data_IF_713086450568
#
_entry.id   IF_713086450568
#
_cell.length_a   1.000
_cell.length_b   1.000
_cell.length_c   1.000
_cell.angle_alpha   90.00
_cell.angle_beta   90.00
_cell.angle_gamma   90.00
#
_symmetry.space_group_name_H-M   'P 1'
#
loop_
_entity.id
_entity.type
_entity.pdbx_description
1 polymer ?
#
# COMPACT_ATOMS: atom_id res chain seq x y z
N UNK A 1 18.60 -1.43 8.98
CA UNK A 1 18.09 0.24 8.28
C UNK A 1 19.23 1.36 8.03
N UNK A 2 20.00 1.93 8.82
CA UNK A 2 20.53 2.75 8.91
C UNK A 2 21.66 3.05 7.87
N UNK A 3 22.05 1.99 7.90
CA UNK A 3 23.66 1.44 6.90
C UNK A 3 23.21 1.95 5.41
N UNK A 4 21.91 1.50 4.81
CA UNK A 4 21.32 1.83 3.69
C UNK A 4 21.01 3.12 3.12
N UNK A 5 20.31 3.68 4.30
CA UNK A 5 19.55 5.01 4.12
C UNK A 5 20.51 6.01 3.61
N UNK A 6 22.03 6.20 4.47
CA UNK A 6 23.26 6.72 4.08
C UNK A 6 24.22 6.37 3.22
N UNK A 7 23.67 5.18 2.56
CA UNK A 7 24.17 4.43 1.03
C UNK A 7 23.36 5.54 -0.02
N UNK A 8 22.12 4.60 -0.13
CA UNK A 8 21.02 5.72 -0.60
C UNK A 8 21.00 6.92 -0.85
N UNK A 9 20.79 8.12 0.01
CA UNK A 9 21.72 9.17 0.52
C UNK A 9 22.37 9.65 -0.19
N UNK A 10 23.53 9.24 -0.35
CA UNK A 10 25.01 9.48 -0.98
C UNK A 10 24.38 8.98 -2.85
N UNK A 11 23.91 8.02 -3.04
CA UNK A 11 23.61 8.07 -4.30
C UNK A 11 22.27 9.32 -4.96
N UNK A 12 21.52 10.28 -4.17
CA UNK A 12 20.95 10.87 -4.68
C UNK A 12 21.59 12.03 -5.24
N UNK A 13 22.84 12.09 -4.49
CA UNK A 13 23.74 13.55 -5.63
C UNK A 13 24.34 13.34 -6.51
N UNK A 14 23.97 11.93 -7.47
CA UNK A 14 24.71 11.74 -8.24
C UNK A 14 23.30 11.09 -9.06
N UNK A 15 22.49 10.65 -8.83
CA UNK A 15 21.44 10.64 -9.78
C UNK A 15 19.55 11.21 -9.10
N UNK A 16 19.64 12.29 -10.50
CA UNK A 16 18.68 13.46 -9.91
C UNK A 16 17.33 12.58 -10.02
N UNK A 17 16.69 11.48 -10.58
CA UNK A 17 15.79 10.78 -10.62
C UNK A 17 15.55 10.44 -8.84
N UNK A 18 16.39 9.87 -8.71
CA UNK A 18 16.51 9.35 -7.21
C UNK A 18 16.52 10.48 -6.34
N UNK A 19 16.87 11.55 -6.48
CA UNK A 19 16.81 12.60 -5.44
C UNK A 19 15.58 13.19 -5.45
N UNK A 20 15.01 13.45 -6.77
CA UNK A 20 13.77 14.07 -7.03
C UNK A 20 12.55 12.88 -6.17
N UNK A 21 12.89 11.72 -6.24
CA UNK A 21 11.81 11.05 -5.74
C UNK A 21 11.94 11.04 -4.14
N UNK A 22 13.01 10.66 -3.85
CA UNK A 22 13.23 11.27 -2.10
C UNK A 22 13.04 12.23 -1.49
N UNK A 23 12.63 13.67 -2.49
CA UNK A 23 12.08 14.68 -1.56
C UNK A 23 10.80 14.71 -2.15
N UNK A 24 10.12 14.19 -2.92
CA UNK A 24 8.65 13.95 -2.89
C UNK A 24 8.07 13.18 -1.91
N UNK A 25 9.07 12.04 -1.71
CA UNK A 25 8.56 10.68 -0.71
C UNK A 25 8.67 12.01 0.83
N UNK A 26 9.33 12.64 1.23
CA UNK A 26 9.88 13.52 2.58
C UNK A 26 8.37 14.66 2.19
N UNK A 27 7.74 15.11 1.40
CA UNK A 27 7.14 15.86 1.65
C UNK A 27 5.21 15.17 1.67
N UNK A 28 5.59 14.23 1.05
CA UNK A 28 4.18 12.70 1.11
C UNK A 28 4.11 12.33 2.72
N UNK A 29 5.52 12.53 3.29
CA UNK A 29 5.69 11.97 4.77
C UNK A 29 5.43 13.10 5.48
N UNK A 30 5.47 14.52 5.39
CA UNK A 30 5.08 15.97 6.01
C UNK A 30 4.04 15.68 6.36
N UNK A 31 3.09 15.71 4.58
CA UNK A 31 1.23 15.59 4.71
C UNK A 31 0.94 14.42 5.76
N UNK A 32 1.53 13.33 5.78
CA UNK A 32 1.21 12.51 6.40
C UNK A 32 1.06 12.99 7.87
N UNK A 33 2.28 13.49 8.65
CA UNK A 33 2.06 13.86 9.64
C UNK A 33 1.51 15.04 10.40
N UNK A 34 1.26 16.05 9.46
CA UNK A 34 0.42 17.21 9.23
C UNK A 34 -0.69 17.63 9.19
N UNK A 35 -1.15 16.08 8.29
CA UNK A 35 -2.39 16.19 8.39
C UNK A 35 -3.33 15.39 8.77
N UNK A 36 -4.71 15.27 9.39
CA UNK A 36 -5.52 14.37 9.81
C UNK A 36 -6.79 13.87 8.87
N UNK A 37 -6.83 14.06 7.96
CA UNK A 37 -7.46 13.75 6.84
C UNK A 37 -7.60 14.32 5.74
N UNK A 38 -7.44 14.18 4.25
CA UNK A 38 -7.95 14.45 2.59
C UNK A 38 -7.39 15.83 2.19
N UNK A 39 -5.60 15.82 2.92
CA UNK A 39 -5.14 16.31 2.32
C UNK A 39 -4.46 16.84 1.09
N UNK A 40 -4.49 17.95 0.32
CA UNK A 40 -4.09 18.11 -1.14
C UNK A 40 -1.97 18.04 -1.41
N UNK A 41 -1.95 17.32 -1.76
CA UNK A 41 -0.54 17.42 -2.77
C UNK A 41 -0.01 19.03 -2.62
N UNK A 42 1.08 19.16 -2.00
CA UNK A 42 1.57 20.33 -2.17
C UNK A 42 1.98 20.89 -3.67
N UNK A 43 2.20 21.92 -4.45
CA UNK A 43 3.16 22.33 -5.73
C UNK A 43 4.48 20.88 -5.56
N UNK A 44 5.30 21.75 -4.50
CA UNK A 44 6.69 21.56 -4.60
C UNK A 44 6.45 19.63 -4.45
N UNK A 45 5.69 19.21 -3.49
CA UNK A 45 5.25 17.41 -4.06
C UNK A 45 4.77 16.98 -5.31
N UNK A 46 4.44 17.86 -5.49
CA UNK A 46 3.98 17.41 -7.07
C UNK A 46 5.07 17.71 -8.72
N UNK A 47 5.63 19.07 -8.08
CA UNK A 47 6.93 19.00 -8.96
C UNK A 47 7.98 17.96 -8.97
N UNK A 48 8.68 17.78 -7.75
CA UNK A 48 9.12 16.50 -7.22
C UNK A 48 8.74 15.18 -7.56
N UNK A 49 7.58 15.09 -7.77
CA UNK A 49 7.10 13.46 -8.23
C UNK A 49 7.59 13.72 -9.73
N UNK A 50 7.12 14.80 -10.38
CA UNK A 50 6.41 14.66 -11.91
C UNK A 50 8.30 14.57 -12.59
N UNK A 51 9.56 15.50 -11.43
CA UNK A 51 10.85 15.39 -12.34
C UNK A 51 11.58 14.20 -11.96
N UNK A 52 11.18 13.74 -11.22
CA UNK A 52 11.36 12.11 -10.98
C UNK A 52 10.95 11.46 -11.53
N UNK A 53 9.93 11.18 -12.26
CA UNK A 53 9.39 10.13 -13.33
C UNK A 53 9.87 10.50 -14.29
N UNK A 54 9.76 12.40 -15.14
CA UNK A 54 10.51 12.10 -16.53
C UNK A 54 11.95 11.56 -16.59
N UNK A 55 12.71 12.04 -15.32
CA UNK A 55 14.43 11.51 -14.93
C UNK A 55 14.29 9.91 -15.38
N UNK A 56 13.28 9.33 -14.41
CA UNK A 56 13.64 7.79 -14.06
C UNK A 56 13.07 7.51 -15.65
N UNK A 57 12.24 8.00 -16.17
CA UNK A 57 11.41 7.49 -17.93
C UNK A 57 13.09 7.52 -18.93
N UNK A 58 13.44 8.54 -18.92
CA UNK A 58 14.68 8.45 -19.38
C UNK A 58 16.56 7.99 -18.93
N UNK A 59 16.17 7.70 -17.95
CA UNK A 59 17.47 6.94 -17.55
C UNK A 59 16.85 5.04 -17.76
N UNK A 60 15.94 4.73 -17.75
CA UNK A 60 15.22 3.02 -17.98
C UNK A 60 15.40 3.36 -19.90
N UNK A 61 15.28 4.09 -20.60
CA UNK A 61 15.54 4.34 -21.57
C UNK A 61 17.06 4.23 -22.30
N UNK A 62 17.99 4.29 -21.30
CA UNK A 62 19.29 4.01 -21.86
C UNK A 62 20.27 2.62 -21.31
N UNK A 63 21.04 1.80 -21.51
CA UNK A 63 21.67 1.28 -21.20
C UNK A 63 22.17 0.78 -19.57
N UNK A 64 21.73 0.20 -19.13
CA UNK A 64 21.35 0.00 -17.68
C UNK A 64 22.93 -0.20 -17.14
N UNK A 65 23.97 -0.19 -16.22
CA UNK A 65 25.25 -0.47 -16.36
C UNK A 65 24.97 -1.04 -14.71
N UNK A 66 25.56 -1.66 -14.21
CA UNK A 66 25.79 -2.38 -12.74
C UNK A 66 25.67 -1.18 -11.61
N UNK A 67 26.28 -0.13 -11.51
CA UNK A 67 26.13 1.02 -10.81
C UNK A 67 24.67 1.47 -10.76
N UNK A 68 24.33 1.31 -11.80
CA UNK A 68 22.37 2.08 -12.12
C UNK A 68 21.67 1.35 -11.47
N UNK A 69 21.66 0.11 -11.15
CA UNK A 69 20.82 -1.13 -10.67
C UNK A 69 20.13 -0.38 -9.40
N UNK A 70 21.42 -0.44 -8.53
CA UNK A 70 20.33 0.55 -6.95
C UNK A 70 19.43 1.64 -7.38
N UNK A 71 20.11 2.61 -7.37
CA UNK A 71 19.24 4.19 -7.95
C UNK A 71 17.94 3.74 -8.88
N UNK A 72 17.81 2.93 -9.92
CA UNK A 72 16.84 2.67 -10.17
C UNK A 72 16.17 2.03 -9.30
N UNK A 73 16.52 0.64 -8.69
CA UNK A 73 15.42 0.42 -7.71
C UNK A 73 14.59 0.96 -6.57
N UNK A 74 15.60 1.53 -6.20
CA UNK A 74 15.35 2.90 -5.23
C UNK A 74 14.54 3.61 -5.91
N UNK A 75 14.30 4.46 -6.62
CA UNK A 75 13.24 5.55 -7.72
C UNK A 75 12.39 4.73 -7.45
N UNK A 76 12.23 3.07 -8.06
CA UNK A 76 10.99 2.77 -8.47
C UNK A 76 9.90 2.06 -7.63
N UNK A 77 11.04 2.13 -6.36
CA UNK A 77 10.15 1.74 -4.97
C UNK A 77 9.56 3.20 -4.43
N UNK A 78 10.03 4.20 -4.42
CA UNK A 78 9.95 5.55 -4.00
C UNK A 78 8.18 5.98 -4.85
N UNK A 79 8.87 5.74 -6.25
CA UNK A 79 7.66 6.05 -7.05
C UNK A 79 6.78 5.52 -6.70
N UNK A 80 6.56 4.01 -6.12
CA UNK A 80 5.15 3.22 -5.94
C UNK A 80 5.06 3.45 -4.81
N UNK A 81 5.79 3.76 -3.63
CA UNK A 81 4.84 4.49 -2.15
C UNK A 81 4.52 6.22 -2.42
N UNK A 82 4.97 6.78 -3.47
CA UNK A 82 4.50 7.80 -3.82
C UNK A 82 2.92 7.55 -4.74
N UNK A 83 2.87 6.84 -6.02
CA UNK A 83 1.87 6.57 -6.08
C UNK A 83 0.93 5.66 -5.19
N UNK A 84 1.17 4.92 -3.89
CA UNK A 84 0.23 4.51 -3.32
C UNK A 84 -0.45 5.22 -2.46
N UNK A 85 0.66 6.13 -1.84
CA UNK A 85 0.30 7.29 -0.89
C UNK A 85 -0.61 8.60 -1.30
N UNK A 86 -1.00 8.50 -2.63
CA UNK A 86 -1.56 9.71 -3.31
C UNK A 86 -2.60 9.38 -3.71
N UNK A 87 -4.09 9.10 -3.37
CA UNK A 87 -4.87 8.51 -3.79
C UNK A 87 -5.63 10.19 -4.83
N UNK A 88 -6.01 10.26 -5.60
CA UNK A 88 -6.46 10.95 -6.45
C UNK A 88 -7.54 12.16 -5.88
N UNK A 89 -8.61 11.60 -5.15
CA UNK A 89 -9.07 11.89 -4.44
C UNK A 89 -9.04 12.16 -2.59
N UNK A 90 -9.67 13.47 -2.15
CA UNK A 90 -9.05 13.79 -0.96
C UNK A 90 -10.40 13.47 0.13
N UNK A 91 -11.68 13.39 -0.86
CA UNK A 91 -13.26 12.69 -0.26
C UNK A 91 -13.51 11.77 -0.48
N UNK A 92 -14.12 10.54 0.29
CA UNK A 92 -14.25 9.56 0.11
C UNK A 92 -15.54 9.52 -1.00
N UNK A 93 -16.12 10.59 -0.96
CA UNK A 93 -17.33 10.40 -2.11
C UNK A 93 -16.65 10.42 -4.06
N UNK A 94 -15.94 11.28 -3.51
CA UNK A 94 -14.67 11.73 -5.05
C UNK A 94 -13.84 10.11 -5.34
N UNK A 95 -13.61 9.35 -4.38
CA UNK A 95 -12.86 8.46 -4.32
C UNK A 95 -13.20 6.85 -5.18
N UNK A 96 -12.31 6.48 -5.27
CA UNK A 96 -12.99 5.32 -5.92
C UNK A 96 -13.29 4.84 -4.56
N UNK A 97 -14.11 3.32 -4.51
CA UNK A 97 -14.85 2.81 -5.61
C UNK A 97 -16.00 3.86 -5.66
N UNK A 98 -16.13 4.75 -4.80
CA UNK A 98 -17.25 5.93 -5.19
C UNK A 98 -17.78 6.35 -6.48
N UNK A 99 -16.58 7.14 -6.90
CA UNK A 99 -16.63 7.61 -8.47
C UNK A 99 -16.76 7.27 -8.94
N UNK A 100 -17.70 7.47 -10.22
CA UNK A 100 -17.76 7.06 -11.46
C UNK A 100 -17.18 6.31 -12.27
N UNK A 101 -16.86 4.84 -12.69
CA UNK A 101 -15.86 4.16 -13.15
C UNK A 101 -15.36 4.84 -14.05
N UNK A 102 -13.69 5.10 -14.21
CA UNK A 102 -12.98 5.94 -15.03
C UNK A 102 -12.12 4.69 -15.34
N UNK A 103 -11.03 5.51 -16.46
CA UNK A 103 -10.07 4.72 -17.01
C UNK A 103 -8.46 4.77 -16.31
N UNK A 104 -8.50 5.24 -14.67
CA UNK A 104 -7.78 5.53 -14.23
C UNK A 104 -8.02 4.96 -12.80
N UNK A 105 -8.88 3.93 -12.81
CA UNK A 105 -9.26 2.81 -11.53
C UNK A 105 -8.37 2.11 -11.32
N UNK A 106 -8.42 1.57 -10.01
CA UNK A 106 -6.59 0.68 -9.92
C UNK A 106 -5.22 1.05 -10.30
N UNK A 107 -5.39 2.45 -10.86
CA UNK A 107 -3.55 2.66 -11.85
C UNK A 107 -2.03 2.20 -10.38
N UNK A 108 -2.91 2.53 -9.30
CA UNK A 108 -1.61 2.21 -8.43
C UNK A 108 -1.19 0.73 -8.27
N UNK A 109 -2.34 -0.44 -8.69
CA UNK A 109 -2.02 -1.65 -8.54
C UNK A 109 -0.90 -1.98 -9.63
N UNK A 110 -1.33 -1.13 -11.47
CA UNK A 110 -0.14 -1.74 -12.46
C UNK A 110 0.85 -0.71 -12.05
N UNK A 111 0.91 0.59 -11.21
CA UNK A 111 2.44 1.28 -11.33
C UNK A 111 3.06 -0.14 -9.93
N UNK A 112 2.30 -0.77 -8.79
CA UNK A 112 3.30 -1.66 -8.33
C UNK A 112 3.80 -2.99 -9.27
N UNK A 113 2.81 -3.79 -10.24
CA UNK A 113 3.17 -4.60 -11.05
C UNK A 113 4.41 -4.07 -12.21
N UNK A 114 4.33 -2.66 -12.58
CA UNK A 114 5.62 -1.75 -13.25
C UNK A 114 6.68 -1.83 -12.66
N UNK A 115 6.85 -1.93 -11.28
CA UNK A 115 8.05 -1.69 -10.30
C UNK A 115 8.11 -3.10 -10.57
N UNK A 116 7.62 -4.12 -10.37
CA UNK A 116 8.68 -6.24 -10.59
C UNK A 116 8.76 -6.13 -11.92
N UNK A 117 8.46 -5.42 -12.38
CA UNK A 117 8.99 -5.64 -14.08
C UNK A 117 10.59 -5.34 -14.03
N UNK A 118 11.16 -4.52 -13.13
CA UNK A 118 12.62 -4.43 -13.36
C UNK A 118 13.31 -5.11 -12.32
N UNK A 119 12.75 -6.13 -11.94
CA UNK A 119 13.34 -7.15 -10.80
C UNK A 119 14.64 -8.01 -11.55
N UNK A 120 13.99 -8.59 -12.28
CA UNK A 120 15.39 -9.47 -13.20
C UNK A 120 16.51 -8.34 -13.82
N UNK A 121 16.23 -6.87 -14.03
CA UNK A 121 17.04 -6.41 -14.47
C UNK A 121 17.89 -5.60 -13.32
N UNK A 122 17.15 -5.55 -11.97
CA UNK A 122 18.10 -4.72 -11.38
C UNK A 122 18.71 -5.52 -10.32
N UNK A 123 18.12 -7.10 -10.07
CA UNK A 123 18.40 -8.10 -9.21
C UNK A 123 19.13 -7.63 -7.75
N UNK A 124 17.83 -6.61 -7.08
CA UNK A 124 17.94 -6.21 -5.71
C UNK A 124 18.48 -7.13 -4.60
N UNK A 125 18.41 -8.42 -4.79
CA UNK A 125 19.03 -9.12 -3.70
C UNK A 125 20.63 -9.75 -4.19
N UNK A 126 21.08 -9.20 -5.38
CA UNK A 126 22.83 -9.29 -5.79
C UNK A 126 23.65 -9.04 -4.01
N UNK A 127 24.72 -9.61 -4.10
CA UNK A 127 25.95 -9.43 -2.60
C UNK A 127 26.20 -8.03 -2.69
N UNK A 128 26.04 -7.11 -4.01
CA UNK A 128 26.47 -6.21 -4.29
C UNK A 128 25.68 -4.83 -3.71
N UNK A 129 24.84 -5.13 -4.02
CA UNK A 129 23.19 -4.13 -3.49
C UNK A 129 23.03 -3.63 -2.37
N UNK A 130 22.86 -2.60 -2.40
CA UNK A 130 22.03 -1.73 -0.53
C UNK A 130 20.94 -2.64 -0.41
N UNK A 131 20.75 -3.04 -1.27
CA UNK A 131 19.07 -3.82 -0.85
C UNK A 131 19.41 -5.17 -0.39
N UNK A 132 20.30 -5.71 -0.63
CA UNK A 132 20.84 -7.14 0.12
C UNK A 132 20.37 -7.64 1.09
N UNK A 133 20.59 -6.59 2.08
CA UNK A 133 19.48 -6.67 3.80
C UNK A 133 18.38 -6.84 3.80
N UNK A 134 17.98 -6.37 2.72
CA UNK A 134 16.17 -6.77 2.69
C UNK A 134 15.81 -7.72 2.44
N UNK A 135 16.87 -9.08 2.52
CA UNK A 135 16.43 -10.02 1.78
C UNK A 135 14.93 -10.56 2.95
N UNK A 136 15.13 -10.84 3.72
CA UNK A 136 14.06 -11.17 4.96
C UNK A 136 12.58 -10.73 4.22
N UNK A 137 12.53 -9.24 4.11
CA UNK A 137 11.29 -8.70 4.02
C UNK A 137 10.98 -8.92 2.07
N UNK A 138 12.07 -9.69 1.44
CA UNK A 138 11.89 -9.95 0.06
C UNK A 138 10.98 -11.16 -0.21
N UNK A 139 11.84 -12.45 0.82
CA UNK A 139 11.46 -13.11 1.06
C UNK A 139 9.62 -13.52 1.89
N UNK A 140 9.39 -12.79 2.60
CA UNK A 140 8.25 -12.65 2.89
C UNK A 140 7.04 -12.19 1.74
N UNK A 141 7.71 -11.24 0.62
CA UNK A 141 7.00 -10.23 -0.02
C UNK A 141 6.69 -11.32 -1.18
N UNK A 142 7.78 -12.23 -2.02
CA UNK A 142 7.26 -13.63 -2.55
C UNK A 142 7.20 -14.81 -1.91
N UNK A 143 6.58 -15.17 -0.76
CA UNK A 143 6.43 -15.90 0.37
C UNK A 143 5.25 -16.98 -0.98
N UNK A 144 5.81 -18.18 -0.93
CA UNK A 144 4.58 -19.10 -1.69
C UNK A 144 3.46 -18.83 -0.89
N UNK A 145 2.45 -18.88 -1.92
CA UNK A 145 0.76 -19.13 -1.10
C UNK A 145 0.71 -20.77 -1.14
N UNK A 146 -0.85 -21.37 -0.67
CA UNK A 146 -0.93 -22.12 -0.91
C UNK A 146 -1.69 -22.97 -2.24
N UNK A 147 -1.53 -23.81 -2.99
CA UNK A 147 -2.41 -24.36 -3.98
C UNK A 147 -3.50 -24.89 -3.97
N UNK A 148 -3.81 -25.41 -3.09
CA UNK A 148 -5.20 -25.69 -2.54
C UNK A 148 -5.39 -25.58 -1.25
N UNK A 149 -6.90 -25.28 -0.88
CA UNK A 149 -7.67 -25.50 0.42
C UNK A 149 -7.58 -24.13 1.18
N UNK A 150 -8.18 -24.53 2.05
CA UNK A 150 -8.14 -23.22 3.19
C UNK A 150 -7.32 -22.72 4.34
N UNK A 151 -5.85 -23.63 4.39
CA UNK A 151 -5.12 -23.52 5.73
C UNK A 151 -4.65 -22.06 5.80
N UNK A 152 -5.31 -21.96 7.00
CA UNK A 152 -4.73 -20.54 7.59
C UNK A 152 -5.15 -19.32 7.06
N UNK A 153 -6.68 -19.39 6.73
CA UNK A 153 -7.63 -18.65 6.38
C UNK A 153 -8.61 -18.66 7.88
N UNK A 154 -9.02 -17.46 8.32
CA UNK A 154 -9.76 -17.67 9.11
C UNK A 154 -11.14 -17.77 9.05
N UNK A 155 -12.63 -18.52 9.26
CA UNK A 155 -13.68 -19.24 9.14
C UNK A 155 -14.41 -17.86 8.43
N UNK A 156 -14.54 -17.31 8.85
CA UNK A 156 -15.53 -16.11 8.51
C UNK A 156 -14.96 -15.82 6.94
N UNK A 157 -13.68 -15.47 6.60
CA UNK A 157 -13.22 -15.41 5.68
C UNK A 157 -13.85 -16.52 4.68
N UNK A 158 -13.18 -17.72 5.37
CA UNK A 158 -13.80 -19.34 4.06
C UNK A 158 -15.04 -18.90 3.83
N UNK A 159 -16.31 -18.87 4.29
CA UNK A 159 -17.22 -18.52 4.21
C UNK A 159 -17.85 -17.62 2.81
N UNK A 160 -17.53 -16.46 3.30
CA UNK A 160 -17.78 -15.40 2.74
C UNK A 160 -17.06 -15.29 1.12
N UNK A 161 -15.66 -15.94 1.25
CA UNK A 161 -15.31 -16.06 -0.15
C UNK A 161 -16.00 -17.63 -0.95
N UNK A 162 -16.59 -18.51 -0.39
CA UNK A 162 -17.11 -19.86 -0.61
C UNK A 162 -16.42 -20.36 -0.88
N UNK A 163 -14.98 -20.61 -0.47
CA UNK A 163 -13.61 -21.18 0.22
C UNK A 163 -14.09 -22.92 0.87
N UNK A 164 -13.72 -24.09 0.37
CA UNK A 164 -13.58 -25.14 0.63
C UNK A 164 -12.08 -25.71 0.61
N UNK A 165 -11.80 -26.88 0.84
CA UNK A 165 -10.79 -27.79 1.38
C UNK A 165 -10.34 -28.07 -0.30
N UNK A 166 -10.66 -28.30 -1.12
CA UNK A 166 -10.53 -28.49 -2.79
C UNK A 166 -10.43 -27.08 -3.43
N UNK A 167 -10.52 -25.97 -3.27
CA UNK A 167 -10.84 -24.71 -3.81
C UNK A 167 -9.76 -25.03 -4.06
N UNK A 168 -9.05 -23.80 -5.41
CA UNK A 168 -8.19 -23.76 -5.92
C UNK A 168 -7.86 -22.05 -6.63
N UNK A 169 -6.68 -21.64 -7.06
CA UNK A 169 -6.94 -20.11 -7.90
C UNK A 169 -7.73 -19.96 -8.75
N UNK A 170 -7.77 -21.67 -10.03
CA UNK A 170 -8.52 -21.35 -11.02
C UNK A 170 -9.45 -21.34 -11.14
N UNK A 171 -10.32 -21.90 -9.66
CA UNK A 171 -11.53 -22.05 -9.70
C UNK A 171 -12.05 -21.14 -9.22
N UNK A 172 -11.82 -20.05 -7.71
CA UNK A 172 -12.31 -19.15 -6.84
C UNK A 172 -11.30 -18.01 -7.32
N UNK A 173 -11.75 -16.73 -7.69
CA UNK A 173 -10.74 -15.69 -8.15
C UNK A 173 -10.83 -15.09 -6.66
N UNK A 174 -10.94 -15.20 -5.62
CA UNK A 174 -10.78 -14.85 -4.05
C UNK A 174 -9.92 -15.27 -3.57
N UNK A 175 -9.14 -16.53 -4.33
CA UNK A 175 -8.48 -17.69 -3.44
C UNK A 175 -7.41 -17.00 -2.54
N UNK A 176 -6.70 -16.66 -3.56
CA UNK A 176 -5.18 -16.15 -3.58
C UNK A 176 -4.91 -14.58 -2.83
N UNK A 177 -6.30 -13.95 -2.50
CA UNK A 177 -6.24 -12.67 -1.96
C UNK A 177 -6.69 -12.95 -0.42
N UNK A 178 -7.77 -13.78 -0.78
CA UNK A 178 -7.79 -14.29 0.87
C UNK A 178 -6.76 -15.12 1.46
N UNK A 179 -6.05 -16.05 1.08
CA UNK A 179 -4.74 -16.33 1.71
C UNK A 179 -3.76 -15.10 2.33
N UNK A 180 -3.50 -14.37 1.20
CA UNK A 180 -3.01 -13.32 1.53
C UNK A 180 -3.01 -12.29 2.61
N UNK A 181 -4.20 -11.87 2.72
CA UNK A 181 -5.27 -11.06 3.51
C UNK A 181 -5.02 -11.67 4.88
N UNK A 182 -5.19 -13.13 4.66
CA UNK A 182 -5.48 -13.08 6.47
C UNK A 182 -4.24 -13.73 7.05
N UNK A 183 -2.51 -14.04 5.96
CA UNK A 183 -1.30 -14.00 6.50
C UNK A 183 -1.21 -12.33 7.08
N UNK A 184 -1.71 -11.62 6.77
CA UNK A 184 -1.16 -10.35 7.27
C UNK A 184 -2.04 -9.97 8.90
N UNK A 185 -3.55 -10.58 8.44
CA UNK A 185 -4.40 -10.08 9.69
C UNK A 185 -4.34 -11.14 11.03
N UNK A 186 -3.43 -12.33 10.85
CA UNK A 186 -2.75 -13.16 11.90
C UNK A 186 -1.78 -12.55 12.70
N UNK A 187 -1.12 -11.58 12.36
CA UNK A 187 0.09 -10.80 12.55
C UNK A 187 -0.04 -10.24 13.72
N UNK A 188 0.18 -9.95 14.95
CA UNK A 188 -0.02 -8.76 15.60
C UNK A 188 -0.02 -7.18 14.82
N UNK A 189 -0.28 -5.60 15.48
CA UNK A 189 0.39 -4.97 14.37
C UNK A 189 2.03 -4.29 14.62
N UNK A 190 2.26 -4.37 15.78
CA UNK A 190 4.16 -4.54 15.84
C UNK A 190 4.75 -5.20 15.02
N UNK A 191 4.13 -6.37 14.48
CA UNK A 191 5.07 -7.24 13.51
C UNK A 191 4.67 -7.40 12.19
N UNK A 192 3.91 -6.57 11.56
CA UNK A 192 3.28 -6.29 10.29
C UNK A 192 4.30 -4.99 9.38
N UNK A 193 5.27 -6.17 8.86
CA UNK A 193 6.20 -5.38 7.58
C UNK A 193 5.99 -5.40 6.29
N UNK A 194 6.09 -4.45 5.80
CA UNK A 194 6.54 -4.13 4.03
C UNK A 194 6.35 -5.54 3.13
N UNK A 195 6.83 -6.13 3.64
CA UNK A 195 7.53 -7.98 3.12
C UNK A 195 5.93 -8.13 3.33
N UNK A 196 5.20 -8.71 4.56
CA UNK A 196 3.58 -8.98 4.88
C UNK A 196 2.41 -8.30 4.09
N UNK A 197 2.84 -7.15 3.96
CA UNK A 197 2.07 -6.20 3.64
C UNK A 197 1.78 -6.37 1.97
N UNK A 198 2.85 -6.62 1.34
CA UNK A 198 3.34 -6.39 -0.07
C UNK A 198 2.98 -7.84 -0.93
N UNK A 199 2.57 -9.10 0.24
CA UNK A 199 2.34 -10.11 -0.56
C UNK A 199 0.71 -10.15 -0.93
N UNK A 200 -0.20 -9.26 -0.40
CA UNK A 200 -0.99 -9.17 -1.03
C UNK A 200 -1.29 -8.19 -2.29
N UNK A 201 -0.60 -7.34 -2.99
CA UNK A 201 -0.47 -6.58 -3.17
C UNK A 201 -0.08 -6.87 -4.93
N UNK A 202 0.79 -7.96 -4.10
CA UNK A 202 1.34 -8.90 -5.43
C UNK A 202 0.20 -9.85 -6.27
N UNK A 203 -0.84 -9.69 -5.64
CA UNK A 203 -1.88 -10.98 -6.06
C UNK A 203 -2.86 -10.04 -6.51
N UNK A 204 -3.00 -8.91 -6.56
CA UNK A 204 -4.23 -7.89 -6.98
C UNK A 204 -4.41 -8.23 -8.46
N UNK A 205 -3.75 -8.74 -9.60
CA UNK A 205 -4.17 -9.11 -10.64
C UNK A 205 -4.91 -9.95 -11.29
N UNK A 206 -4.85 -10.40 -12.25
CA UNK A 206 -6.35 -11.14 -13.01
C UNK A 206 -8.01 -10.87 -12.94
N UNK A 207 -8.25 -12.26 -12.39
CA UNK A 207 -9.55 -12.40 -11.99
C UNK A 207 -9.78 -11.10 -10.75
N UNK A 208 -9.12 -11.59 -9.73
CA UNK A 208 -9.96 -10.71 -8.84
C UNK A 208 -9.63 -9.30 -9.01
N UNK A 209 -8.48 -9.02 -9.90
CA UNK A 209 -8.38 -7.18 -10.05
C UNK A 209 -10.13 -6.57 -11.18
N UNK A 210 -10.52 -7.87 -11.91
CA UNK A 210 -11.40 -7.77 -13.07
C UNK A 210 -12.71 -7.83 -11.56
N UNK A 211 -12.74 -8.48 -10.40
CA UNK A 211 -13.93 -8.22 -9.76
C UNK A 211 -13.91 -6.92 -8.80
N UNK A 212 -12.35 -6.49 -8.54
CA UNK A 212 -12.64 -4.63 -7.78
C UNK A 212 -13.30 -4.17 -8.78
N UNK A 213 -12.76 -3.75 -9.68
CA UNK A 213 -13.02 -2.87 -10.94
C UNK A 213 -14.78 -3.03 -11.14
N UNK A 214 -15.47 -4.39 -11.31
CA UNK A 214 -16.82 -4.64 -10.87
C UNK A 214 -17.26 -3.84 -9.61
N UNK A 215 -16.72 -3.55 -8.79
CA UNK A 215 -16.64 -3.31 -7.21
C UNK A 215 -17.48 -4.73 -6.47
N UNK A 216 -16.94 -6.13 -6.70
CA UNK A 216 -17.69 -6.99 -6.08
C UNK A 216 -17.21 -6.94 -4.71
N UNK A 217 -18.90 -7.31 -3.92
CA UNK A 217 -18.38 -6.54 -2.47
C UNK A 217 -17.42 -7.82 -1.62
N UNK A 218 -17.39 -8.67 -2.02
CA UNK A 218 -16.23 -9.81 -1.28
C UNK A 218 -14.72 -9.41 -1.65
N UNK A 219 -14.76 -8.71 -3.00
CA UNK A 219 -12.99 -8.58 -3.83
C UNK A 219 -13.06 -7.06 -2.67
N UNK A 220 -14.03 -6.09 -2.56
CA UNK A 220 -13.92 -4.95 -1.81
C UNK A 220 -13.47 -4.93 -0.32
N UNK A 221 -14.58 -6.08 0.30
CA UNK A 221 -14.02 -6.17 1.66
C UNK A 221 -12.66 -6.97 1.99
N UNK A 222 -12.37 -8.21 1.35
CA UNK A 222 -10.54 -7.90 1.36
C UNK A 222 -9.77 -6.87 1.03
N UNK A 223 -9.98 -6.24 0.35
CA UNK A 223 -9.28 -5.05 0.30
C UNK A 223 -9.44 -3.77 1.22
N UNK A 224 -10.76 -3.83 1.60
CA UNK A 224 -11.04 -3.39 3.05
C UNK A 224 -10.42 -3.51 4.59
N UNK A 225 -10.62 -5.02 4.74
CA UNK A 225 -9.61 -5.81 5.27
C UNK A 225 -7.59 -5.50 5.74
N UNK A 226 -7.71 -5.74 4.17
CA UNK A 226 -6.33 -5.39 4.04
C UNK A 226 -5.34 -3.92 4.49
N UNK A 227 -6.44 -2.77 4.09
CA UNK A 227 -5.94 -1.72 3.86
C UNK A 227 -6.43 -1.27 5.81
N UNK A 228 -7.19 -1.70 6.89
CA UNK A 228 -7.69 -1.18 7.69
C UNK A 228 -6.11 -2.29 8.65
N UNK A 229 -5.65 -3.46 8.29
CA UNK A 229 -4.70 -4.11 9.21
C UNK A 229 -3.34 -3.47 8.55
N UNK A 230 -3.00 -3.04 7.65
CA UNK A 230 -1.59 -3.02 6.83
C UNK A 230 -1.55 -0.79 7.08
N UNK A 231 -2.71 -0.30 7.06
CA UNK A 231 -2.56 1.06 7.25
C UNK A 231 -2.22 1.26 8.61
N UNK A 232 -2.76 0.34 9.98
CA UNK A 232 -2.04 0.68 11.23
C UNK A 232 -0.45 0.45 11.50
N UNK A 233 0.15 -0.21 10.75
CA UNK A 233 1.45 -0.27 10.91
C UNK A 233 1.97 0.47 9.93
N UNK A 234 1.86 0.46 8.21
CA UNK A 234 2.41 1.41 7.47
C UNK A 234 1.82 2.78 7.14
N UNK A 235 2.19 3.75 7.44
CA UNK A 235 1.41 5.59 7.21
C UNK A 235 1.44 5.37 5.49
N UNK A 236 1.88 5.02 4.53
CA UNK A 236 1.29 5.05 3.32
C UNK A 236 0.94 4.32 2.86
N UNK A 237 0.60 3.46 3.44
CA UNK A 237 -0.79 2.48 3.00
C UNK A 237 -1.94 3.13 3.81
N UNK A 238 -1.91 3.74 4.86
CA UNK A 238 -2.57 4.36 5.98
C UNK A 238 -3.65 5.52 4.99
N UNK A 239 -2.37 6.41 4.57
CA UNK A 239 -3.39 7.69 3.66
C UNK A 239 -3.86 7.84 2.77
N UNK A 240 -3.94 5.86 1.99
CA UNK A 240 -4.91 5.79 0.64
C UNK A 240 -5.87 5.28 1.82
N UNK A 241 -5.84 4.39 2.61
CA UNK A 241 -6.76 4.08 3.69
C UNK A 241 -8.20 4.77 4.40
N UNK A 242 -7.65 6.25 4.72
CA UNK A 242 -7.92 7.26 5.26
C UNK A 242 -9.32 7.54 3.86
N UNK A 243 -8.78 7.71 2.96
CA UNK A 243 -10.37 8.06 1.98
C UNK A 243 -10.98 7.06 1.35
N UNK A 244 -10.20 5.62 0.88
CA UNK A 244 -10.65 5.13 0.28
C UNK A 244 -11.57 3.43 1.47
N UNK A 245 -11.30 3.56 2.36
CA UNK A 245 -12.14 2.97 3.30
C UNK A 245 -13.12 3.16 3.66
N UNK A 246 -13.60 4.31 4.12
CA UNK A 246 -14.80 5.06 4.06
C UNK A 246 -15.89 4.98 2.85
N UNK A 247 -15.08 4.97 1.83
CA UNK A 247 -15.54 5.17 0.35
C UNK A 247 -16.11 3.51 -0.10
N UNK A 248 -15.00 2.47 0.68
CA UNK A 248 -15.50 1.13 0.47
C UNK A 248 -16.91 1.17 1.32
N UNK A 249 -16.88 1.16 2.62
CA UNK A 249 -18.01 1.24 3.60
C UNK A 249 -19.22 2.20 2.74
N UNK A 250 -19.08 3.11 1.86
CA UNK A 250 -20.31 4.02 1.51
C UNK A 250 -20.80 3.26 0.10
N UNK A 251 -20.03 2.49 -0.62
CA UNK A 251 -20.94 2.01 -1.67
C UNK A 251 -21.32 0.60 -1.13
N UNK A 252 -20.80 0.11 -0.12
CA UNK A 252 -21.31 -1.31 0.33
C UNK A 252 -22.71 -0.69 1.30
N UNK A 253 -22.68 -0.06 2.34
CA UNK A 253 -24.32 0.35 2.55
C UNK A 253 -25.27 0.90 1.77
N UNK A 254 -24.70 1.52 0.25
CA UNK A 254 -25.64 1.98 -0.64
C UNK A 254 -26.40 0.68 -1.21
N UNK A 255 -25.34 -0.45 -1.27
CA UNK A 255 -25.98 -1.89 -2.08
C UNK A 255 -26.88 -2.76 -1.27
N UNK A 256 -26.92 -2.26 0.36
CA UNK A 256 -27.42 -3.31 1.24
C UNK A 256 -28.94 -2.03 1.31
N UNK A 257 -28.69 -1.14 1.25
CA UNK A 257 -29.93 -0.62 1.31
C UNK A 257 -31.00 -1.03 0.15
N UNK A 258 -30.51 -0.71 -1.35
CA UNK A 258 -31.38 -1.53 -2.57
C UNK A 258 -31.60 -2.37 -2.40
N UNK A 259 -30.89 -3.56 -1.99
CA UNK A 259 -31.29 -4.86 -1.38
C UNK A 259 -32.44 -5.22 -0.66
N UNK A 260 -32.41 -4.44 0.37
CA UNK A 260 -33.45 -4.81 1.49
C UNK A 260 -34.97 -3.97 1.05
N UNK A 261 -34.70 -2.91 -0.32
CA UNK A 261 -35.87 -2.35 -0.85
C UNK A 261 -36.74 -3.39 -1.99
N UNK A 262 -35.62 -4.48 -2.18
CA UNK A 262 -35.89 -5.50 -3.52
C UNK A 262 -35.79 -7.34 -2.73
N UNK A 263 -36.26 -7.27 -1.30
CA UNK A 263 -36.44 -8.77 -1.26
C UNK A 263 -35.41 -9.83 -1.57
N UNK A 264 -34.43 -10.59 -0.40
CA UNK A 264 -33.95 -11.91 -0.85
C UNK A 264 -32.96 -12.57 0.21
N UNK A 265 -33.62 -13.48 0.74
CA UNK A 265 -32.44 -13.65 2.36
C UNK A 265 -31.19 -14.32 1.69
N UNK A 266 -30.50 -13.73 1.22
CA UNK A 266 -29.02 -14.63 0.80
C UNK A 266 -28.18 -14.28 1.71
N UNK A 267 -28.01 -12.83 1.45
CA UNK A 267 -27.05 -11.93 1.60
C UNK A 267 -26.16 -11.40 3.25
N UNK A 268 -27.45 -11.55 4.58
CA UNK A 268 -27.62 -11.42 5.48
C UNK A 268 -26.44 -11.54 6.40
N UNK A 269 -25.41 -12.57 5.85
CA UNK A 269 -24.37 -13.10 6.56
C UNK A 269 -22.87 -12.04 6.17
N UNK A 270 -23.09 -11.86 5.14
CA UNK A 270 -22.18 -10.76 4.79
C UNK A 270 -22.31 -9.51 5.01
N UNK A 271 -23.38 -9.30 4.85
CA UNK A 271 -23.98 -7.73 5.65
C UNK A 271 -23.75 -8.19 7.48
N UNK A 272 -23.57 -9.01 7.86
CA UNK A 272 -23.79 -9.47 9.35
C UNK A 272 -22.35 -9.24 9.53
N UNK A 273 -21.17 -10.01 8.76
CA UNK A 273 -19.70 -9.76 9.14
C UNK A 273 -19.28 -8.36 8.86
N UNK A 274 -19.47 -7.79 7.61
CA UNK A 274 -19.37 -6.58 7.50
C UNK A 274 -19.94 -5.49 8.12
N UNK A 275 -20.69 -5.67 8.48
CA UNK A 275 -21.04 -4.61 9.96
C UNK A 275 -20.89 -4.82 11.16
N UNK A 276 -20.55 -6.18 11.56
CA UNK A 276 -19.92 -6.64 13.12
C UNK A 276 -18.25 -6.28 13.00
N UNK A 277 -17.57 -6.37 11.70
CA UNK A 277 -16.09 -6.02 11.17
C UNK A 277 -16.15 -4.14 11.15
N UNK A 278 -16.87 -3.48 10.62
CA UNK A 278 -16.91 -2.31 10.64
C UNK A 278 -17.09 -1.71 11.57
N UNK A 279 -18.55 -1.81 12.64
CA UNK A 279 -18.82 -1.68 13.89
C UNK A 279 -17.86 -2.00 15.10
N UNK A 280 -16.88 -3.13 15.21
CA UNK A 280 -15.84 -3.36 16.05
C UNK A 280 -15.06 -2.76 15.96
N UNK A 281 -14.80 -1.94 14.67
CA UNK A 281 -13.67 -1.10 14.35
C UNK A 281 -14.00 0.21 14.78
N UNK A 282 -14.78 0.89 15.12
CA UNK A 282 -15.60 2.37 15.40
C UNK A 282 -14.96 2.45 17.16
N UNK A 283 -14.38 1.40 17.75
CA UNK A 283 -13.80 1.49 18.88
C UNK A 283 -12.32 2.06 18.81
N UNK A 284 -12.00 1.94 17.79
CA UNK A 284 -10.11 2.19 17.47
C UNK A 284 -9.99 3.59 16.90
N UNK A 285 -11.05 4.82 16.80
CA UNK A 285 -10.87 5.75 16.69
C UNK A 285 -10.03 6.76 17.41
N UNK A 286 -8.73 6.73 17.12
CA UNK A 286 -7.44 7.54 17.91
C UNK A 286 -8.56 9.32 18.58
N UNK A 287 -8.55 9.05 19.80
CA UNK A 287 -8.96 10.64 20.14
C UNK A 287 -7.54 10.79 19.50
N UNK A 288 -7.27 12.56 19.63
CA UNK A 288 -5.78 13.01 19.25
C UNK A 288 -5.29 13.10 20.41
N UNK A 289 -4.08 12.50 20.99
CA UNK A 289 -3.44 12.94 22.21
C UNK A 289 -2.92 14.79 22.14
N UNK A 290 -3.48 15.63 22.76
CA UNK A 290 -3.17 17.08 22.90
C UNK A 290 -1.61 17.19 23.04
N UNK A 291 -0.93 16.95 22.22
CA UNK A 291 0.76 17.70 22.47
C UNK A 291 1.14 18.70 21.02
N UNK A 292 0.48 20.06 21.73
CA UNK A 292 0.89 21.03 20.13
C UNK A 292 2.71 21.67 20.83
N UNK A 293 3.07 20.64 19.79
CA UNK A 293 4.88 21.01 19.55
C UNK A 293 5.07 22.19 18.66
N UNK A 294 5.38 23.91 18.10
CA UNK A 294 5.44 24.34 17.51
C UNK A 294 6.91 24.22 17.16
N UNK A 295 6.71 23.75 15.73
CA UNK A 295 7.73 23.56 15.13
C UNK A 295 8.27 25.00 14.17
N UNK A 296 9.40 25.71 14.43
CA UNK A 296 9.71 27.35 13.37
C UNK A 296 10.82 26.79 12.70
N UNK A 297 10.94 26.47 11.66
CA UNK A 297 11.65 26.06 10.08
C UNK A 297 12.92 26.11 10.37
N UNK A 298 13.83 25.13 9.91
CA UNK A 298 14.91 25.16 9.52
C UNK A 298 15.27 24.10 8.43
N UNK A 299 15.15 24.69 7.08
CA UNK A 299 14.67 23.61 5.73
C UNK A 299 15.83 22.77 6.09
N UNK A 300 17.12 22.93 6.49
CA UNK A 300 18.64 21.80 6.44
C UNK A 300 17.76 20.92 6.86
N UNK A 301 17.66 21.24 8.82
CA UNK A 301 17.00 19.70 9.24
C UNK A 301 15.92 18.89 8.75
N UNK A 302 14.84 19.31 8.22
CA UNK A 302 13.87 18.78 7.97
C UNK A 302 14.45 17.95 6.37
N UNK A 303 15.77 18.22 5.62
CA UNK A 303 16.49 16.75 4.77
C UNK A 303 17.01 15.86 5.34
N UNK A 304 17.84 15.84 6.18
CA UNK A 304 18.34 15.36 6.70
C UNK A 304 17.20 14.39 7.91
N UNK A 305 16.37 14.40 8.65
CA UNK A 305 15.67 13.97 9.31
C UNK A 305 14.42 13.35 8.08
N UNK A 306 13.99 13.93 6.82
CA UNK A 306 13.31 13.52 6.27
C UNK A 306 13.67 12.74 5.33
N UNK A 307 15.18 12.47 5.16
CA UNK A 307 15.05 11.46 4.52
C UNK A 307 15.65 9.98 5.04
N UNK A 308 15.93 10.11 6.23
CA UNK A 308 16.19 8.91 6.91
C UNK A 308 14.20 8.37 7.01
N UNK A 309 13.79 9.37 7.48
CA UNK A 309 12.08 9.20 7.59
C UNK A 309 11.58 8.52 6.27
N UNK A 310 11.68 9.18 5.45
CA UNK A 310 11.48 9.04 3.33
C UNK A 310 12.02 7.32 2.98
N UNK A 311 13.23 7.39 3.47
CA UNK A 311 13.91 6.08 3.12
C UNK A 311 13.42 4.91 3.95
N UNK A 312 13.08 5.12 5.26
CA UNK A 312 12.25 4.14 5.85
C UNK A 312 10.95 3.78 5.54
N UNK A 313 10.40 4.92 5.05
CA UNK A 313 8.92 4.37 4.59
C UNK A 313 9.00 4.18 3.28
N UNK A 314 10.22 3.97 2.84
CA UNK A 314 10.20 3.43 1.10
C UNK A 314 10.30 2.06 1.87
N UNK A 315 11.10 1.66 2.31
CA UNK A 315 11.77 0.57 3.30
C UNK A 315 11.50 -0.37 3.90
N UNK A 316 10.40 0.29 5.51
CA UNK A 316 9.91 -0.36 6.14
C UNK A 316 10.26 -0.22 7.33
N UNK A 317 9.69 0.01 8.32
CA UNK A 317 9.45 0.05 9.97
C UNK A 317 9.49 1.05 10.77
N UNK A 318 8.52 1.15 11.81
CA UNK A 318 8.73 2.34 12.96
C UNK A 318 9.78 2.98 13.16
N UNK A 319 10.43 3.73 13.82
CA UNK A 319 11.69 4.30 14.51
C UNK A 319 11.97 3.27 15.63
N UNK A 320 13.02 2.46 15.17
CA UNK A 320 12.82 1.98 17.18
C UNK A 320 13.25 2.94 18.04
N UNK A 321 12.45 2.80 19.00
CA UNK A 321 12.62 3.55 20.26
C UNK A 321 13.86 3.41 21.26
N UNK A 322 14.92 3.98 20.92
CA UNK A 322 16.33 4.02 21.61
C UNK A 322 15.90 3.77 22.94
N UNK A 323 16.08 2.61 24.07
CA UNK A 323 16.88 2.90 25.18
C UNK A 323 18.06 3.68 25.25
#
# INVERSE_FOLDING_TARGET
MLKVNQSLFKLTFTYPCLMHASLAVALTYDRYLNTTTGSRRSLEECYHWSQSTALFNDKLRRPVKTKDKDPIWGTAAALAVLTFSSPDAYRPEDSWPMKSSGNDDLEWVTMINGKMSLWQLVEPMRVDSLFHVMGVTFDQMLSPLPEVGTRGIPEPIIEICLLHDLSTADENPYFYAAHAVSHVLNLPDSEVTTGHTQLFTHRLGGAYKALLLKRDPVALLLLYLWYRKAGRSIWWIELRARVECPAIRMIMLEEQDMEELNHGVGEERIWSYVNATIHNTKVCEHQPSDETATWKGDGRRAMELGTDDAIVATFGGPPESGG
#
